data_IF_151046790609
#
_entry.id   IF_151046790609
#
_cell.length_a   1.000
_cell.length_b   1.000
_cell.length_c   1.000
_cell.angle_alpha   90.00
_cell.angle_beta   90.00
_cell.angle_gamma   90.00
#
_symmetry.space_group_name_H-M   'P 1'
#
loop_
_entity.id
_entity.type
_entity.pdbx_description
1 polymer ?
#
# COMPACT_ATOMS: atom_id res chain seq x y z
N UNK A 1 13.17 4.60 -1.11
CA UNK A 1 11.95 5.08 -0.56
C UNK A 1 10.86 3.75 -0.58
N UNK A 2 10.50 3.96 1.06
CA UNK A 2 9.65 2.62 1.26
C UNK A 2 8.28 2.98 0.99
N UNK A 3 7.51 2.06 0.49
CA UNK A 3 5.88 1.65 -0.03
C UNK A 3 5.56 0.35 1.09
N UNK A 4 4.35 0.93 1.70
CA UNK A 4 3.50 0.41 2.82
C UNK A 4 2.67 -0.60 2.04
N UNK A 5 2.36 -1.85 2.70
CA UNK A 5 0.71 -2.31 2.30
C UNK A 5 0.03 -2.66 3.57
N UNK A 6 -1.44 -3.25 3.65
CA UNK A 6 -1.29 -3.92 4.82
C UNK A 6 -2.85 -4.93 3.95
N UNK A 7 -2.93 -5.63 4.15
CA UNK A 7 -3.48 -6.96 3.85
C UNK A 7 -4.47 -7.83 5.46
N UNK A 8 -5.51 -7.79 5.39
CA UNK A 8 -6.18 -7.94 6.30
C UNK A 8 -5.90 -9.85 6.47
N UNK A 9 -6.09 -11.00 6.96
CA UNK A 9 -5.97 -12.58 7.21
C UNK A 9 -7.10 -12.89 7.84
N UNK A 10 -8.03 -13.70 7.00
CA UNK A 10 -9.04 -13.86 7.56
C UNK A 10 -9.82 -15.69 7.39
N UNK A 11 -8.76 -16.14 7.14
CA UNK A 11 -8.57 -17.53 6.94
C UNK A 11 -7.05 -18.41 7.03
N UNK A 12 -6.06 -18.55 6.14
CA UNK A 12 -5.11 -19.20 6.47
C UNK A 12 -3.89 -18.11 6.51
N UNK A 13 -3.72 -18.31 8.18
CA UNK A 13 -2.61 -17.06 8.69
C UNK A 13 -1.34 -18.15 8.77
N UNK A 14 -1.69 -19.37 8.55
CA UNK A 14 -0.10 -20.19 8.85
C UNK A 14 0.44 -19.98 7.38
N UNK A 15 -0.51 -20.02 6.39
CA UNK A 15 -0.02 -20.24 4.77
C UNK A 15 0.75 -18.67 4.75
N UNK A 16 0.31 -17.49 5.43
CA UNK A 16 1.31 -16.25 5.32
C UNK A 16 2.85 -15.99 6.58
N UNK A 17 2.43 -16.66 7.68
CA UNK A 17 3.82 -16.98 8.15
C UNK A 17 4.40 -17.60 7.50
N UNK A 18 4.29 -18.85 7.16
CA UNK A 18 5.27 -19.70 6.24
C UNK A 18 5.49 -18.71 4.75
N UNK A 19 4.91 -18.21 4.19
CA UNK A 19 5.57 -17.00 3.06
C UNK A 19 6.31 -15.89 3.26
N UNK A 20 6.14 -15.70 4.35
CA UNK A 20 7.06 -14.19 5.45
C UNK A 20 8.38 -15.12 5.72
N UNK A 21 8.23 -16.38 6.18
CA UNK A 21 9.77 -17.10 6.54
C UNK A 21 10.47 -17.75 5.57
N UNK A 22 10.17 -17.91 4.41
CA UNK A 22 10.35 -18.99 3.43
C UNK A 22 11.74 -18.84 3.11
N UNK A 23 12.71 -20.27 3.26
CA UNK A 23 13.98 -19.97 3.73
C UNK A 23 14.60 -19.51 2.34
N UNK A 24 13.73 -19.93 0.80
CA UNK A 24 13.87 -19.68 -0.63
C UNK A 24 14.45 -18.25 -0.95
N UNK A 25 13.72 -17.59 0.00
CA UNK A 25 13.40 -15.97 -0.08
C UNK A 25 14.35 -15.19 0.69
N UNK A 26 14.40 -15.69 2.01
CA UNK A 26 15.43 -15.16 3.01
C UNK A 26 16.36 -15.37 3.27
N UNK A 27 17.21 -15.91 2.41
CA UNK A 27 18.32 -16.68 2.93
C UNK A 27 19.49 -15.83 1.99
N UNK A 28 20.49 -15.31 2.27
CA UNK A 28 21.85 -15.30 1.23
C UNK A 28 22.54 -16.14 1.82
N UNK A 29 22.92 -16.71 0.61
CA UNK A 29 24.17 -17.46 0.22
C UNK A 29 24.60 -16.46 -0.15
N UNK A 30 26.06 -16.74 0.95
CA UNK A 30 27.42 -15.93 0.72
C UNK A 30 28.21 -16.88 -0.05
N UNK A 31 28.27 -17.84 -0.10
CA UNK A 31 29.27 -19.11 -1.11
C UNK A 31 29.41 -18.32 -2.40
N UNK A 32 28.66 -17.59 -2.67
CA UNK A 32 28.45 -17.13 -4.29
C UNK A 32 30.19 -16.13 -4.44
N UNK A 33 30.09 -15.52 -3.35
CA UNK A 33 31.47 -14.28 -3.15
C UNK A 33 32.95 -15.05 -2.92
N UNK A 34 33.01 -15.97 -2.18
CA UNK A 34 34.20 -16.67 -1.43
C UNK A 34 34.01 -19.00 -2.00
N UNK A 35 34.29 -18.64 -3.91
CA UNK A 35 34.63 -19.73 -4.25
C UNK A 35 36.00 -20.09 -3.85
N UNK A 36 36.73 -19.90 -2.73
CA UNK A 36 38.09 -20.55 -2.73
C UNK A 36 38.21 -21.32 -1.44
N UNK A 37 36.72 -21.08 -0.50
CA UNK A 37 36.89 -21.91 1.05
C UNK A 37 35.75 -22.73 1.58
N UNK A 38 35.77 -24.04 1.30
CA UNK A 38 34.47 -25.26 1.76
C UNK A 38 33.81 -24.93 3.09
N UNK A 39 34.42 -24.34 3.95
CA UNK A 39 34.55 -24.85 5.14
C UNK A 39 33.53 -23.45 5.64
N UNK A 40 33.46 -22.54 5.33
CA UNK A 40 32.90 -21.35 5.60
C UNK A 40 31.49 -20.26 4.81
N UNK A 41 30.33 -21.36 4.54
CA UNK A 41 29.38 -20.91 4.03
C UNK A 41 28.34 -20.85 5.33
N UNK A 42 28.84 -19.70 5.48
CA UNK A 42 27.81 -18.58 6.66
C UNK A 42 26.37 -18.41 5.76
N UNK A 43 25.12 -19.00 6.04
CA UNK A 43 24.14 -18.83 5.30
C UNK A 43 23.29 -17.30 6.23
N UNK A 44 23.09 -16.22 5.94
CA UNK A 44 22.38 -15.38 6.75
C UNK A 44 20.85 -15.69 6.54
N UNK A 45 19.74 -15.91 7.27
CA UNK A 45 18.25 -15.35 7.65
C UNK A 45 17.80 -14.66 7.84
N UNK A 46 17.31 -14.02 7.24
CA UNK A 46 16.58 -12.55 7.22
C UNK A 46 15.15 -12.97 8.03
N UNK A 47 14.92 -13.61 9.25
CA UNK A 47 13.99 -13.92 9.54
C UNK A 47 13.74 -13.72 11.45
N UNK A 48 12.89 -13.12 11.77
CA UNK A 48 12.64 -12.27 12.78
C UNK A 48 11.36 -13.06 14.13
N UNK A 49 11.05 -13.33 14.96
CA UNK A 49 9.85 -13.33 15.75
C UNK A 49 9.82 -12.30 16.65
N UNK A 50 9.22 -12.04 16.98
CA UNK A 50 8.91 -10.65 18.15
C UNK A 50 7.27 -11.20 18.91
N UNK A 51 7.98 -11.75 20.66
CA UNK A 51 7.10 -12.15 21.34
C UNK A 51 6.25 -13.34 21.58
N UNK A 52 7.50 -14.38 19.88
CA UNK A 52 7.40 -15.54 20.20
C UNK A 52 8.55 -16.22 20.26
N UNK A 53 8.49 -17.38 20.43
CA UNK A 53 10.03 -18.08 20.98
C UNK A 53 10.82 -18.42 19.59
N UNK A 54 10.11 -18.72 18.51
CA UNK A 54 10.87 -18.84 16.84
C UNK A 54 9.78 -18.39 15.88
N UNK A 55 10.19 -18.37 14.87
CA UNK A 55 9.48 -18.30 13.48
C UNK A 55 8.76 -19.38 13.48
N UNK A 56 9.43 -20.67 13.85
CA UNK A 56 8.18 -21.43 13.25
C UNK A 56 7.73 -22.12 14.55
N UNK A 57 7.42 -21.42 15.85
CA UNK A 57 6.52 -21.83 16.73
C UNK A 57 5.78 -20.89 16.76
N UNK A 58 5.85 -19.62 15.79
CA UNK A 58 4.73 -18.57 16.01
C UNK A 58 3.71 -18.79 15.14
N UNK A 59 3.25 -19.48 14.80
CA UNK A 59 1.74 -19.78 14.42
C UNK A 59 1.24 -20.36 15.54
N UNK A 60 2.06 -21.29 15.72
CA UNK A 60 1.07 -22.15 16.87
C UNK A 60 0.92 -20.99 18.88
N UNK A 61 2.05 -20.65 18.37
CA UNK A 61 1.44 -19.11 19.90
C UNK A 61 0.39 -18.59 19.14
N UNK A 62 0.48 -18.07 17.99
CA UNK A 62 -0.76 -16.54 18.26
C UNK A 62 -2.16 -17.77 17.82
N UNK A 63 -2.34 -19.33 17.76
CA UNK A 63 -3.43 -19.57 17.71
C UNK A 63 -3.98 -20.14 19.06
N UNK A 64 -2.87 -20.16 20.27
CA UNK A 64 -3.07 -20.08 21.74
C UNK A 64 -2.92 -19.43 22.71
N UNK A 65 -3.04 -17.72 21.86
CA UNK A 65 -3.31 -16.20 22.04
C UNK A 65 -4.45 -16.37 22.00
N UNK A 66 -5.11 -16.37 20.75
CA UNK A 66 -6.13 -16.57 19.85
C UNK A 66 -7.55 -17.46 20.61
N UNK A 67 -7.60 -18.93 20.91
CA UNK A 67 -7.93 -19.27 21.89
C UNK A 67 -7.82 -18.82 23.04
N UNK A 68 -7.28 -18.87 23.83
CA UNK A 68 -7.34 -18.23 25.32
C UNK A 68 -8.02 -16.95 25.65
N UNK A 69 -8.85 -15.88 24.23
CA UNK A 69 -9.20 -15.29 24.31
C UNK A 69 -10.63 -15.04 23.79
N UNK A 70 -10.70 -16.37 22.87
CA UNK A 70 -11.75 -16.85 22.52
C UNK A 70 -12.29 -16.14 21.38
N UNK A 71 -11.13 -15.50 20.57
CA UNK A 71 -10.93 -15.03 19.52
C UNK A 71 -10.55 -15.37 17.95
N UNK A 72 -10.99 -16.64 17.82
CA UNK A 72 -10.51 -17.38 16.55
C UNK A 72 -11.12 -17.05 15.25
N UNK A 73 -12.45 -16.28 14.95
CA UNK A 73 -13.02 -15.96 13.87
C UNK A 73 -12.71 -14.55 13.29
N UNK A 74 -13.47 -14.46 12.31
CA UNK A 74 -13.06 -12.88 11.67
C UNK A 74 -11.77 -12.96 10.84
N UNK A 75 -11.38 -11.56 11.36
CA UNK A 75 -9.79 -11.31 10.90
C UNK A 75 -8.70 -12.23 12.45
N UNK A 76 -8.31 -12.95 11.55
CA UNK A 76 -7.16 -13.32 12.30
C UNK A 76 -5.27 -13.52 12.24
N UNK A 77 -5.39 -12.18 11.72
CA UNK A 77 -3.88 -11.21 11.38
C UNK A 77 -4.21 -10.08 10.41
N UNK A 78 -2.69 -9.48 10.36
CA UNK A 78 -2.85 -9.26 9.57
C UNK A 78 -1.17 -9.21 8.80
N UNK A 79 -1.03 -9.00 7.18
CA UNK A 79 0.25 -9.30 6.59
C UNK A 79 0.49 -7.64 5.77
N UNK A 80 1.75 -7.11 6.72
CA UNK A 80 2.15 -5.89 6.30
C UNK A 80 3.15 -5.83 5.43
N UNK A 81 3.20 -5.20 4.23
CA UNK A 81 4.44 -5.36 3.33
C UNK A 81 5.18 -3.89 3.19
N UNK A 82 6.72 -3.95 3.44
CA UNK A 82 7.48 -2.72 3.76
C UNK A 82 8.23 -3.28 2.23
N UNK A 83 8.59 -1.98 1.20
CA UNK A 83 9.00 -2.47 0.05
C UNK A 83 9.92 -1.23 -0.28
N UNK A 84 11.15 -1.38 -0.33
CA UNK A 84 12.38 -0.49 -0.89
C UNK A 84 12.54 -0.31 -2.20
N UNK A 85 13.57 1.30 -2.47
CA UNK A 85 13.51 0.94 -3.98
C UNK A 85 14.78 0.18 -3.91
N UNK A 86 14.78 -0.42 -5.63
CA UNK A 86 15.72 -0.94 -5.84
C UNK A 86 17.39 -0.51 -5.67
N UNK A 87 18.01 -0.79 -4.77
CA UNK A 87 19.59 -0.60 -4.85
C UNK A 87 19.69 0.66 -3.24
N UNK A 88 18.40 0.87 -2.28
CA UNK A 88 18.76 1.78 -1.96
C UNK A 88 18.63 1.38 -0.33
N UNK A 89 18.99 -0.36 0.02
CA UNK A 89 19.02 -0.79 0.84
C UNK A 89 19.76 -1.77 1.01
N UNK A 90 20.85 -2.31 1.76
CA UNK A 90 20.94 -3.49 1.99
C UNK A 90 20.29 -4.41 2.38
N UNK A 91 20.51 -6.21 2.70
CA UNK A 91 19.67 -6.70 3.23
C UNK A 91 19.86 -6.69 4.24
N UNK A 92 20.50 -6.61 5.11
CA UNK A 92 20.98 -6.67 6.89
C UNK A 92 20.30 -4.92 6.98
N UNK A 93 20.31 -4.48 6.04
CA UNK A 93 19.56 -2.84 6.65
C UNK A 93 18.38 -2.91 6.39
N UNK A 94 17.60 -3.46 5.67
CA UNK A 94 15.79 -3.97 5.15
C UNK A 94 15.55 -4.45 6.21
N UNK A 95 16.16 -5.35 6.61
CA UNK A 95 15.56 -6.56 7.78
C UNK A 95 15.52 -5.20 9.28
N UNK A 96 16.81 -5.28 9.33
CA UNK A 96 16.69 -4.35 10.89
C UNK A 96 15.57 -3.05 10.49
N UNK A 97 15.33 -2.32 9.46
CA UNK A 97 14.20 -1.31 9.81
C UNK A 97 12.97 -2.35 9.67
N UNK A 98 12.80 -3.35 9.16
CA UNK A 98 11.73 -4.44 9.36
C UNK A 98 11.66 -4.79 10.46
N UNK A 99 12.34 -5.32 11.29
CA UNK A 99 11.82 -5.22 12.44
C UNK A 99 11.86 -4.31 13.34
N UNK A 100 12.28 -3.21 13.56
CA UNK A 100 12.07 -1.78 14.02
C UNK A 100 10.89 -1.21 13.69
N UNK A 101 10.27 -1.41 12.69
CA UNK A 101 9.08 -1.10 12.07
C UNK A 101 8.19 -2.02 12.71
N UNK A 102 8.25 -3.22 12.77
CA UNK A 102 7.20 -3.80 13.74
C UNK A 102 7.39 -4.18 15.36
N UNK A 103 8.40 -3.92 15.92
CA UNK A 103 8.86 -3.44 17.33
C UNK A 103 8.27 -2.19 17.60
N UNK A 104 8.29 -0.82 16.56
CA UNK A 104 7.10 0.03 17.26
C UNK A 104 6.07 0.20 17.09
N UNK A 105 5.29 -0.55 16.25
CA UNK A 105 4.18 -0.76 16.00
C UNK A 105 3.11 -2.24 17.01
N UNK A 106 4.04 -3.05 17.11
CA UNK A 106 2.99 -4.21 17.48
C UNK A 106 3.74 -4.72 18.79
N UNK A 107 5.10 -4.55 18.68
CA UNK A 107 6.31 -5.29 20.08
C UNK A 107 5.47 -4.82 21.44
N UNK A 108 4.70 -4.36 21.81
CA UNK A 108 4.12 -4.42 23.20
C UNK A 108 3.33 -4.76 23.50
N UNK A 109 2.14 -5.57 21.91
CA UNK A 109 0.99 -6.18 22.33
C UNK A 109 0.40 -7.66 21.52
N UNK A 110 1.45 -7.50 20.44
CA UNK A 110 1.08 -8.51 19.74
C UNK A 110 2.48 -9.76 19.13
N UNK A 111 1.77 -11.02 18.63
CA UNK A 111 3.00 -11.56 17.81
C UNK A 111 3.30 -11.36 17.12
N UNK A 112 4.29 -11.19 16.60
CA UNK A 112 4.78 -10.89 15.08
C UNK A 112 5.89 -12.13 14.67
N UNK A 113 5.98 -11.69 12.82
CA UNK A 113 6.54 -12.62 12.53
C UNK A 113 7.23 -11.49 11.70
N UNK A 114 8.62 -11.34 11.26
CA UNK A 114 9.27 -10.55 10.05
C UNK A 114 10.33 -11.34 9.17
N UNK A 115 9.74 -11.31 7.96
CA UNK A 115 10.74 -11.90 6.93
C UNK A 115 11.05 -10.83 5.92
N UNK A 116 12.37 -11.07 5.70
CA UNK A 116 13.00 -9.73 3.97
C UNK A 116 13.04 -11.01 3.29
N UNK A 117 12.17 -10.19 2.19
CA UNK A 117 12.43 -11.43 0.97
C UNK A 117 13.90 -10.69 -0.15
N UNK A 118 14.41 -11.68 -0.40
CA UNK A 118 15.75 -11.21 -1.40
C UNK A 118 14.97 -11.82 -2.98
N UNK A 119 14.36 -12.35 -3.38
CA UNK A 119 14.07 -12.78 -4.51
C UNK A 119 13.74 -12.08 -5.59
N UNK A 120 13.58 -10.66 -5.10
CA UNK A 120 13.59 -9.41 -5.91
C UNK A 120 14.50 -8.29 -6.32
N UNK A 121 14.93 -7.51 -7.51
CA UNK A 121 15.19 -6.42 -7.71
C UNK A 121 15.15 -5.39 -6.54
N UNK A 122 14.13 -5.40 -5.59
CA UNK A 122 13.46 -4.44 -4.43
C UNK A 122 13.48 -5.54 -3.28
N UNK A 123 14.08 -5.28 -2.69
CA UNK A 123 13.57 -5.82 -1.36
C UNK A 123 12.39 -5.10 -0.38
N UNK A 124 12.30 -6.32 0.31
CA UNK A 124 10.86 -6.00 0.35
C UNK A 124 10.45 -6.78 1.97
N UNK A 125 10.22 -6.16 3.09
CA UNK A 125 9.57 -6.98 4.31
C UNK A 125 8.38 -7.43 4.28
N UNK A 126 8.06 -9.07 4.67
CA UNK A 126 6.43 -9.06 5.44
C UNK A 126 6.76 -9.69 6.79
N UNK A 127 5.70 -8.56 7.03
CA UNK A 127 5.69 -8.41 8.42
C UNK A 127 3.90 -9.23 9.17
N UNK A 128 4.16 -10.68 9.70
CA UNK A 128 2.38 -10.91 9.80
C UNK A 128 2.54 -10.38 11.17
N UNK A 129 1.15 -10.35 11.79
CA UNK A 129 1.25 -9.66 13.01
C UNK A 129 -0.37 -10.51 13.30
N UNK A 130 -0.51 -11.19 14.72
CA UNK A 130 -1.51 -11.72 15.19
C UNK A 130 -3.02 -10.79 15.68
N UNK A 131 -3.53 -10.92 15.11
CA UNK A 131 -4.66 -9.77 14.95
C UNK A 131 -5.39 -9.92 16.46
N UNK A 132 -4.96 -10.74 17.57
CA UNK A 132 -5.02 -10.66 18.76
C UNK A 132 -4.37 -10.36 19.94
N UNK A 133 -4.42 -9.40 20.54
CA UNK A 133 -3.29 -9.09 21.61
C UNK A 133 -2.77 -10.08 22.81
N UNK A 134 -1.93 -10.57 23.38
CA UNK A 134 -1.92 -11.40 24.28
C UNK A 134 -1.96 -10.75 25.59
N UNK A 135 -1.71 -9.43 25.58
CA UNK A 135 -1.89 -8.48 26.61
C UNK A 135 -3.69 -8.65 27.66
N UNK A 136 -4.56 -8.28 26.74
CA UNK A 136 -6.01 -8.02 26.74
C UNK A 136 -6.92 -8.65 26.06
N UNK A 137 -6.57 -9.09 24.89
CA UNK A 137 -7.11 -10.06 23.34
C UNK A 137 -8.07 -8.76 22.94
N UNK A 138 -7.94 -7.68 23.00
CA UNK A 138 -8.29 -6.39 21.66
C UNK A 138 -7.65 -6.84 20.44
N UNK A 139 -8.37 -7.14 19.43
CA UNK A 139 -8.56 -7.30 18.01
C UNK A 139 -7.58 -5.88 17.94
N UNK A 140 -6.47 -6.05 17.32
CA UNK A 140 -5.77 -4.62 16.15
C UNK A 140 -7.35 -4.49 15.06
N UNK A 141 -7.69 -3.22 14.65
CA UNK A 141 -8.04 -2.68 13.69
C UNK A 141 -7.79 -1.53 12.82
N UNK A 142 -7.54 -2.23 11.51
CA UNK A 142 -6.73 -1.13 10.91
C UNK A 142 -8.19 -0.27 10.22
N UNK A 143 -7.62 0.56 10.14
CA UNK A 143 -8.54 1.80 9.64
C UNK A 143 -7.41 2.59 8.59
N UNK A 144 -7.99 3.55 7.70
CA UNK A 144 -7.58 4.42 6.38
C UNK A 144 -6.75 5.59 7.53
N UNK A 145 -7.57 5.93 8.99
CA UNK A 145 -6.90 6.94 9.62
C UNK A 145 -5.25 6.13 10.52
N UNK A 146 -5.82 4.80 10.96
CA UNK A 146 -4.11 4.26 11.41
C UNK A 146 -3.19 3.59 10.51
N UNK A 147 -3.42 3.55 9.17
CA UNK A 147 -2.59 3.46 7.88
C UNK A 147 -1.85 4.71 8.48
N UNK A 148 -2.70 5.91 7.82
CA UNK A 148 -2.05 7.12 7.54
C UNK A 148 -0.85 7.57 8.75
N UNK A 149 -1.36 7.53 9.90
CA UNK A 149 -1.34 8.14 11.06
C UNK A 149 -0.13 7.45 11.70
N UNK A 150 -0.46 6.19 11.98
CA UNK A 150 0.98 5.05 12.86
C UNK A 150 1.66 4.51 11.25
N UNK A 151 0.98 3.69 10.79
CA UNK A 151 1.63 2.64 10.20
C UNK A 151 2.61 3.35 8.28
N UNK A 152 2.37 4.31 8.00
CA UNK A 152 3.56 4.97 7.01
C UNK A 152 3.87 5.93 7.87
N UNK A 153 3.38 6.63 8.64
CA UNK A 153 4.24 7.71 9.32
C UNK A 153 5.50 6.69 10.32
N UNK A 154 5.06 6.00 10.84
CA UNK A 154 6.62 4.99 11.49
C UNK A 154 7.49 4.86 10.05
N UNK A 155 6.81 4.03 9.50
CA UNK A 155 7.60 3.63 7.96
C UNK A 155 8.32 4.71 6.84
N UNK A 156 7.86 5.64 7.51
CA UNK A 156 8.46 7.78 6.78
C UNK A 156 9.57 7.49 7.81
N UNK A 157 9.15 7.47 8.81
CA UNK A 157 9.96 7.94 10.06
C UNK A 157 11.67 7.16 9.98
N UNK A 158 11.08 6.02 9.94
CA UNK A 158 12.49 5.18 9.96
C UNK A 158 13.37 5.35 8.71
N UNK A 159 12.61 5.18 7.74
CA UNK A 159 13.18 5.80 6.22
C UNK A 159 14.06 6.75 6.50
N UNK A 160 14.11 8.02 6.79
CA UNK A 160 14.17 9.79 7.08
C UNK A 160 16.00 9.04 8.54
N UNK A 161 15.60 8.17 9.28
CA UNK A 161 16.38 8.08 10.55
C UNK A 161 17.70 6.88 9.91
N UNK A 162 17.33 6.36 8.82
CA UNK A 162 18.21 5.46 7.62
C UNK A 162 18.74 6.29 6.72
N UNK A 163 18.33 7.92 6.64
CA UNK A 163 19.15 7.99 5.30
C UNK A 163 18.11 7.52 4.07
N UNK A 164 17.18 7.07 4.16
CA UNK A 164 16.28 6.61 3.15
C UNK A 164 15.31 7.81 2.55
N UNK A 165 14.98 7.96 1.14
CA UNK A 165 14.15 8.50 0.90
C UNK A 165 12.59 8.23 1.15
N UNK A 166 12.00 9.42 1.00
CA UNK A 166 10.25 9.09 1.67
C UNK A 166 9.82 9.64 0.35
N UNK A 167 8.50 9.08 0.34
CA UNK A 167 7.48 9.43 -0.68
C UNK A 167 6.81 10.97 -0.49
N UNK A 168 6.74 12.07 -1.15
CA UNK A 168 6.05 13.52 -0.67
C UNK A 168 5.30 12.73 -1.47
N UNK A 169 3.94 13.12 -0.51
CA UNK A 169 2.22 12.38 -1.69
C UNK A 169 2.38 13.85 -2.51
N UNK A 170 1.90 13.50 -3.66
CA UNK A 170 1.75 14.33 -4.62
C UNK A 170 0.26 14.63 -4.75
N UNK A 171 -0.74 15.37 -3.86
CA UNK A 171 -1.88 15.08 -4.40
C UNK A 171 -2.77 13.70 -3.89
N UNK A 172 -3.83 13.50 -4.65
CA UNK A 172 -5.00 12.50 -4.74
C UNK A 172 -4.04 11.48 -5.43
N UNK A 173 -3.98 10.55 -4.70
CA UNK A 173 -3.24 9.05 -5.80
C UNK A 173 -4.33 8.58 -6.86
N UNK A 174 -4.21 8.23 -8.03
CA UNK A 174 -4.79 7.45 -8.95
C UNK A 174 -5.30 6.19 -8.37
N UNK A 175 -6.46 6.03 -8.97
CA UNK A 175 -6.89 3.89 -8.59
C UNK A 175 -5.90 3.34 -9.56
N UNK A 176 -5.53 2.65 -9.19
CA UNK A 176 -4.36 1.24 -9.62
C UNK A 176 -5.16 1.15 -11.34
N UNK A 177 -6.01 0.95 -11.29
CA UNK A 177 -6.59 0.72 -12.55
C UNK A 177 -6.73 1.71 -13.91
N UNK A 178 -6.56 2.95 -13.20
CA UNK A 178 -6.21 4.14 -14.17
C UNK A 178 -4.95 4.74 -14.45
N UNK A 179 -4.31 4.55 -13.21
CA UNK A 179 -2.65 4.28 -13.55
C UNK A 179 -2.36 3.18 -14.55
N UNK A 180 -2.27 2.17 -13.96
CA UNK A 180 -2.20 0.75 -15.33
C UNK A 180 -2.82 1.07 -16.73
N UNK A 181 -3.94 1.27 -17.16
CA UNK A 181 -4.04 1.76 -18.23
C UNK A 181 -3.19 3.30 -19.06
N UNK A 182 -3.45 3.88 -18.39
CA UNK A 182 -2.47 5.10 -18.78
C UNK A 182 -1.07 4.89 -19.15
N UNK A 183 -0.14 3.87 -18.16
CA UNK A 183 0.89 3.21 -18.22
C UNK A 183 1.07 2.38 -19.58
N UNK A 184 -0.16 2.17 -19.82
CA UNK A 184 -0.03 1.11 -21.07
C UNK A 184 -0.74 1.59 -22.27
N UNK A 185 -0.85 2.92 -22.20
CA UNK A 185 -1.59 4.04 -23.64
C UNK A 185 -2.74 3.25 -23.72
N UNK A 186 -3.69 2.65 -22.57
CA UNK A 186 -5.05 2.50 -23.11
C UNK A 186 -5.91 3.79 -22.52
N UNK A 187 -6.72 3.96 -23.62
CA UNK A 187 -7.88 5.30 -23.30
C UNK A 187 -8.12 4.65 -22.00
N UNK A 188 -8.70 5.31 -21.22
CA UNK A 188 -9.40 5.56 -19.98
C UNK A 188 -10.79 6.99 -19.82
N UNK A 189 -12.36 6.03 -19.43
CA UNK A 189 -12.99 6.83 -19.55
C UNK A 189 -12.50 8.64 -19.26
N UNK A 190 -11.95 8.87 -18.66
CA UNK A 190 -11.19 10.27 -17.97
C UNK A 190 -10.29 10.76 -18.54
N UNK A 191 -9.73 10.08 -19.41
CA UNK A 191 -8.62 10.80 -20.28
C UNK A 191 -9.29 11.14 -21.94
N UNK A 192 -10.34 10.26 -22.48
CA UNK A 192 -11.04 10.52 -23.34
C UNK A 192 -12.03 11.50 -23.33
N UNK A 193 -12.86 11.79 -21.45
CA UNK A 193 -13.49 12.87 -21.19
C UNK A 193 -12.68 14.16 -21.26
N UNK A 194 -11.61 14.40 -20.89
CA UNK A 194 -10.44 15.38 -20.95
C UNK A 194 -10.47 15.86 -22.07
N UNK A 195 -9.58 14.67 -22.99
CA UNK A 195 -9.93 15.08 -24.15
C UNK A 195 -10.58 16.27 -25.30
N UNK A 196 -11.85 15.21 -25.09
CA UNK A 196 -12.91 16.08 -25.29
C UNK A 196 -13.66 17.61 -24.90
N UNK A 197 -13.48 17.57 -23.62
CA UNK A 197 -13.11 18.79 -22.92
C UNK A 197 -12.16 19.97 -23.44
N UNK A 198 -10.92 19.64 -23.55
CA UNK A 198 -9.83 20.19 -24.04
C UNK A 198 -10.26 21.11 -25.18
N UNK A 199 -10.69 19.44 -26.29
CA UNK A 199 -11.32 20.31 -27.70
C UNK A 199 -12.12 21.14 -27.82
N UNK A 200 -13.16 21.11 -26.61
CA UNK A 200 -14.21 21.88 -26.76
C UNK A 200 -14.24 23.25 -26.27
N UNK A 201 -13.04 23.55 -25.13
CA UNK A 201 -12.79 24.33 -24.48
C UNK A 201 -12.24 25.45 -25.43
N UNK A 202 -10.92 24.64 -26.79
CA UNK A 202 -10.85 25.37 -27.77
C UNK A 202 -11.79 26.38 -29.00
N UNK A 203 -13.02 25.81 -29.02
CA UNK A 203 -13.82 26.23 -29.35
C UNK A 203 -15.33 27.37 -28.81
N UNK A 204 -15.22 26.99 -27.63
CA UNK A 204 -15.91 28.03 -26.86
C UNK A 204 -15.80 29.16 -26.12
N UNK A 205 -16.19 30.28 -26.54
CA UNK A 205 -15.92 31.83 -26.14
C UNK A 205 -17.24 32.03 -24.79
N UNK A 206 -17.66 31.36 -24.62
CA UNK A 206 -18.43 31.39 -23.44
C UNK A 206 -18.88 30.35 -22.49
N UNK A 207 -19.43 30.64 -21.28
CA UNK A 207 -19.51 29.29 -20.50
C UNK A 207 -20.73 28.20 -20.97
N UNK A 208 -21.77 29.34 -21.51
CA UNK A 208 -22.86 28.88 -22.10
C UNK A 208 -22.82 27.74 -23.51
N UNK A 209 -21.73 28.73 -24.02
CA UNK A 209 -21.62 27.96 -25.11
C UNK A 209 -20.58 26.50 -25.34
N UNK A 210 -19.44 26.50 -24.28
CA UNK A 210 -19.23 25.39 -23.76
C UNK A 210 -20.07 24.28 -23.54
N UNK A 211 -20.91 24.13 -22.19
CA UNK A 211 -22.13 23.87 -21.73
C UNK A 211 -23.33 22.85 -23.25
N UNK A 212 -23.47 24.09 -24.62
CA UNK A 212 -24.15 23.62 -25.40
C UNK A 212 -23.67 22.51 -26.16
N UNK A 213 -21.88 22.83 -26.43
CA UNK A 213 -21.11 22.07 -27.52
C UNK A 213 -21.06 20.93 -26.66
N UNK A 214 -20.83 20.55 -25.32
CA UNK A 214 -20.65 19.30 -24.43
C UNK A 214 -22.24 18.35 -24.37
N UNK A 215 -22.72 18.92 -24.68
CA UNK A 215 -24.30 18.49 -25.16
C UNK A 215 -24.51 18.10 -26.38
N UNK A 216 -23.88 18.61 -27.62
CA UNK A 216 -23.92 18.33 -28.63
C UNK A 216 -23.20 16.99 -28.81
N UNK A 217 -22.20 16.96 -27.95
CA UNK A 217 -21.14 16.05 -28.09
C UNK A 217 -21.38 14.53 -27.34
N UNK A 218 -23.06 14.74 -27.55
CA UNK A 218 -23.69 13.30 -26.14
C UNK A 218 -23.60 13.51 -24.85
N UNK A 219 -23.30 14.85 -24.16
CA UNK A 219 -22.71 14.43 -22.64
C UNK A 219 -23.83 14.60 -22.01
N UNK A 220 -24.61 14.66 -20.89
CA UNK A 220 -25.33 14.68 -19.77
C UNK A 220 -25.25 15.60 -18.82
N UNK A 221 -25.09 17.02 -18.77
CA UNK A 221 -24.64 17.91 -18.21
C UNK A 221 -25.70 18.10 -16.75
N UNK A 222 -25.09 18.16 -16.10
CA UNK A 222 -25.60 17.92 -14.36
C UNK A 222 -25.16 19.01 -13.71
N UNK A 223 -26.18 20.32 -13.79
CA UNK A 223 -25.52 21.82 -13.22
C UNK A 223 -26.50 22.26 -12.50
N UNK A 224 -26.90 22.22 -10.99
CA UNK A 224 -27.51 22.49 -10.15
C UNK A 224 -27.06 23.55 -9.53
N UNK A 225 -28.06 24.36 -9.28
CA UNK A 225 -27.44 25.88 -8.21
C UNK A 225 -27.03 25.61 -6.83
N UNK A 226 -26.86 24.55 -6.63
CA UNK A 226 -26.64 23.70 -4.88
C UNK A 226 -25.58 23.09 -5.40
N UNK A 227 -24.59 22.83 -6.51
CA UNK A 227 -23.85 21.95 -6.44
C UNK A 227 -22.69 22.97 -6.76
N UNK A 228 -21.70 23.15 -6.04
CA UNK A 228 -20.32 23.44 -6.42
C UNK A 228 -19.96 23.29 -7.84
N UNK A 229 -19.92 22.22 -8.10
CA UNK A 229 -19.20 21.33 -9.14
C UNK A 229 -20.27 20.94 -10.27
N UNK A 230 -19.36 21.05 -11.81
CA UNK A 230 -20.84 20.62 -12.47
C UNK A 230 -20.21 19.16 -12.88
N UNK A 231 -21.29 18.15 -12.95
CA UNK A 231 -20.94 16.58 -13.00
C UNK A 231 -21.49 16.69 -14.66
N UNK A 232 -20.20 15.42 -15.08
CA UNK A 232 -20.99 15.19 -17.08
C UNK A 232 -21.00 13.86 -16.56
N UNK A 233 -22.01 13.61 -17.41
CA UNK A 233 -21.66 11.97 -17.80
C UNK A 233 -21.96 11.87 -19.47
N UNK A 234 -20.72 10.84 -19.76
CA UNK A 234 -20.50 10.40 -21.01
C UNK A 234 -21.24 9.51 -21.34
N UNK A 235 -21.19 10.33 -22.63
CA UNK A 235 -22.44 8.67 -23.66
C UNK A 235 -22.16 7.57 -23.68
N UNK A 236 -22.98 6.77 -23.46
CA UNK A 236 -23.18 5.62 -22.70
C UNK A 236 -22.78 4.87 -21.53
N UNK A 237 -22.53 6.22 -20.74
CA UNK A 237 -21.99 5.75 -18.83
C UNK A 237 -22.90 6.12 -18.47
N UNK A 238 -22.89 5.00 -17.18
CA UNK A 238 -23.43 4.88 -16.06
C UNK A 238 -23.31 5.31 -14.76
N UNK A 239 -22.51 6.37 -14.67
CA UNK A 239 -22.48 6.97 -13.73
C UNK A 239 -21.41 8.65 -13.68
N UNK A 240 -22.25 9.53 -13.68
CA UNK A 240 -21.52 10.75 -13.38
C UNK A 240 -20.22 11.02 -12.91
N UNK A 241 -19.17 11.87 -13.63
CA UNK A 241 -18.01 12.37 -13.41
C UNK A 241 -18.19 13.09 -13.29
N UNK A 242 -17.15 13.77 -12.03
CA UNK A 242 -17.07 15.37 -12.10
C UNK A 242 -16.31 16.12 -12.45
N UNK A 243 -16.83 16.95 -12.75
CA UNK A 243 -16.08 18.15 -14.06
C UNK A 243 -14.81 18.77 -13.14
N UNK A 244 -13.45 18.36 -13.12
CA UNK A 244 -12.40 19.27 -12.56
C UNK A 244 -12.20 20.78 -13.27
N UNK A 245 -12.85 21.70 -14.01
CA UNK A 245 -12.95 22.17 -14.38
C UNK A 245 -13.46 23.33 -13.47
N UNK A 246 -12.71 24.26 -12.89
CA UNK A 246 -12.64 25.32 -12.28
C UNK A 246 -12.63 26.51 -13.56
N UNK A 247 -14.09 26.61 -14.00
CA UNK A 247 -14.32 27.87 -14.75
C UNK A 247 -14.89 28.72 -13.36
N UNK A 248 -13.19 29.62 -12.73
CA UNK A 248 -13.73 30.78 -12.08
C UNK A 248 -14.07 31.49 -13.18
N UNK A 249 -15.47 32.35 -12.42
CA UNK A 249 -16.33 33.18 -12.93
C UNK A 249 -15.48 34.56 -13.21
N UNK A 250 -15.33 34.95 -14.48
CA UNK A 250 -14.44 36.28 -14.51
C UNK A 250 -15.42 37.52 -13.73
N UNK A 251 -14.16 37.71 -12.94
CA UNK A 251 -14.85 38.62 -11.80
C UNK A 251 -15.52 40.02 -12.87
N UNK A 252 -16.40 40.00 -12.36
CA UNK A 252 -17.19 41.31 -13.16
C UNK A 252 -16.73 42.66 -13.01
N UNK A 253 -16.30 43.60 -13.44
CA UNK A 253 -15.48 44.47 -13.36
C UNK A 253 -16.55 45.51 -12.92
#
# INVERSE_FOLDING_TARGET
MAITKIIAIRDRLDKRVNYAVNGKKTTLDTGITYAANPEKTEQLFFTSAINCESCETAYAEMQVTKWRFGKLGGVVGYHFIQSFAPGEVTPEQAHRIGVEFAQRLFGERYEVVVGTHLDRAHLHNHVVVNSVSFVDGKKYHSSPGSYYFEVRSTSDTLCRENDLSVIAPQGKGKHYAEWKAENTGKPTIRSIIRGDIDSIIGEAYTYETFLMLLRQEGYVVQNAPSRKYVTVLPPGGKRAILSLIHISEPTRP
#
